data_IF_069475066392
#
_entry.id   IF_069475066392
#
_cell.length_a   1.000
_cell.length_b   1.000
_cell.length_c   1.000
_cell.angle_alpha   90.00
_cell.angle_beta   90.00
_cell.angle_gamma   90.00
#
_symmetry.space_group_name_H-M   'P 1'
#
loop_
_entity.id
_entity.type
_entity.pdbx_description
1 polymer ?
#
# COMPACT_ATOMS: atom_id res chain seq x y z
N UNK A 1 -0.15 11.17 8.82
CA UNK A 1 0.90 11.70 8.20
C UNK A 1 0.41 12.68 7.12
N UNK A 2 1.36 13.63 6.77
CA UNK A 2 0.66 14.74 6.06
C UNK A 2 1.28 14.77 4.80
N UNK A 3 2.66 14.69 4.69
CA UNK A 3 3.77 14.44 3.66
C UNK A 3 4.45 13.25 3.89
N UNK A 4 5.10 12.71 2.27
CA UNK A 4 6.35 11.62 2.24
C UNK A 4 7.04 12.65 0.95
N UNK A 5 8.41 12.60 1.55
CA UNK A 5 9.07 13.07 0.65
C UNK A 5 10.20 12.19 0.62
N UNK A 6 10.97 12.23 -1.49
CA UNK A 6 11.79 11.71 -1.87
C UNK A 6 13.13 12.26 -1.35
N UNK A 7 13.72 12.28 -1.36
CA UNK A 7 15.32 13.24 -1.79
C UNK A 7 16.34 12.32 -2.15
N UNK A 8 16.61 12.62 -3.45
CA UNK A 8 17.31 11.68 -4.22
C UNK A 8 17.20 10.20 -4.48
N UNK A 9 16.56 9.83 -4.25
CA UNK A 9 16.62 8.28 -3.91
C UNK A 9 16.64 7.31 -5.18
N UNK A 10 17.62 6.15 -5.13
CA UNK A 10 17.93 5.67 -5.87
C UNK A 10 18.08 4.42 -5.70
N UNK A 11 16.84 3.16 -6.55
CA UNK A 11 16.85 1.59 -5.99
C UNK A 11 18.43 0.69 -5.87
N UNK A 12 18.65 0.05 -5.31
CA UNK A 12 20.14 -0.78 -5.54
C UNK A 12 19.78 -1.26 -6.81
N UNK A 13 18.78 -1.29 -7.09
CA UNK A 13 18.82 -2.53 -8.76
C UNK A 13 19.36 -1.21 -9.66
N UNK A 14 19.30 0.02 -9.43
CA UNK A 14 20.32 1.14 -10.64
C UNK A 14 21.21 2.31 -10.07
N UNK A 15 21.76 1.78 -9.16
CA UNK A 15 23.45 2.15 -8.74
C UNK A 15 24.27 1.87 -9.87
N UNK A 16 24.45 1.44 -10.54
CA UNK A 16 25.16 1.94 -11.80
C UNK A 16 24.70 2.20 -12.52
N UNK A 17 23.27 3.33 -12.37
CA UNK A 17 22.90 3.74 -13.96
C UNK A 17 23.25 5.34 -13.12
N UNK A 18 24.38 5.95 -13.74
CA UNK A 18 24.44 6.99 -13.23
C UNK A 18 23.45 8.43 -13.49
N UNK A 19 22.51 8.11 -14.78
CA UNK A 19 21.19 9.33 -14.88
C UNK A 19 20.09 8.19 -15.10
N UNK A 20 18.93 8.46 -14.24
CA UNK A 20 17.73 7.47 -14.51
C UNK A 20 17.15 8.76 -14.81
N UNK A 21 15.97 8.89 -16.37
CA UNK A 21 15.41 9.82 -16.86
C UNK A 21 13.74 9.22 -16.03
N UNK A 22 13.71 9.58 -15.16
CA UNK A 22 12.59 9.79 -13.89
C UNK A 22 12.35 10.82 -13.25
N UNK A 23 11.37 11.38 -13.26
CA UNK A 23 10.59 12.50 -12.43
C UNK A 23 10.63 12.12 -10.28
N UNK A 24 10.96 10.80 -10.39
CA UNK A 24 10.85 9.81 -9.08
C UNK A 24 12.34 9.21 -8.14
N UNK A 25 12.82 9.34 -9.47
CA UNK A 25 14.18 8.67 -8.78
C UNK A 25 15.15 9.66 -9.31
N UNK A 26 16.48 9.45 -8.34
CA UNK A 26 17.40 10.73 -8.56
C UNK A 26 16.94 12.15 -8.43
N UNK A 27 15.89 12.23 -7.85
CA UNK A 27 14.90 13.83 -8.09
C UNK A 27 14.53 13.82 -6.54
N UNK A 28 13.98 15.59 -6.55
CA UNK A 28 13.35 15.45 -5.03
C UNK A 28 11.98 15.47 -4.98
N UNK A 29 10.92 14.77 -4.81
CA UNK A 29 9.33 14.44 -4.75
C UNK A 29 8.87 14.42 -3.37
N UNK A 30 7.52 15.17 -3.80
CA UNK A 30 6.78 15.11 -2.66
C UNK A 30 5.41 14.73 -2.91
N UNK A 31 5.12 13.66 -1.64
CA UNK A 31 3.02 13.20 -2.09
C UNK A 31 2.74 14.08 -1.16
N UNK A 32 2.08 15.10 -0.88
CA UNK A 32 0.64 15.47 0.08
C UNK A 32 -0.40 14.70 -0.03
N UNK A 33 -0.81 14.61 1.44
CA UNK A 33 -2.13 14.05 2.18
C UNK A 33 -3.33 14.83 1.37
N UNK A 34 -4.60 13.84 0.82
CA UNK A 34 -5.35 14.53 0.12
C UNK A 34 -5.39 14.68 -1.31
N UNK A 35 -4.16 14.58 -2.09
CA UNK A 35 -3.89 14.66 -3.34
C UNK A 35 -3.81 12.94 -4.11
N UNK A 36 -3.82 12.79 -5.33
CA UNK A 36 -3.77 12.00 -5.46
C UNK A 36 -2.61 11.74 -7.28
N UNK A 37 -2.00 10.85 -6.89
CA UNK A 37 -0.19 10.62 -8.04
C UNK A 37 -1.20 9.39 -8.79
N UNK A 38 -0.70 9.73 -9.94
CA UNK A 38 -0.14 8.65 -11.23
C UNK A 38 1.21 8.46 -11.29
N UNK A 39 1.86 7.18 -11.00
CA UNK A 39 3.41 6.71 -11.12
C UNK A 39 3.19 5.91 -12.37
N UNK A 40 3.66 6.82 -13.53
CA UNK A 40 3.77 5.68 -14.66
C UNK A 40 5.00 5.57 -15.05
N UNK A 41 5.71 4.07 -15.65
CA UNK A 41 6.88 3.71 -15.95
C UNK A 41 6.59 2.59 -16.67
N UNK A 42 7.96 1.97 -17.49
CA UNK A 42 8.08 0.83 -18.03
C UNK A 42 7.98 -0.33 -17.12
N UNK A 43 7.68 -1.51 -17.87
CA UNK A 43 8.08 -2.76 -16.86
C UNK A 43 9.98 -2.80 -16.32
N UNK A 44 10.02 -2.78 -15.39
CA UNK A 44 10.95 -2.80 -14.62
C UNK A 44 11.75 -1.06 -14.03
N UNK A 45 10.71 -0.07 -14.95
CA UNK A 45 10.92 1.47 -13.96
C UNK A 45 10.88 1.42 -12.31
N UNK A 46 10.83 0.47 -11.97
CA UNK A 46 10.96 0.69 -10.19
C UNK A 46 9.26 1.05 -9.46
N UNK A 47 8.09 0.92 -10.30
CA UNK A 47 7.28 1.28 -9.91
C UNK A 47 6.72 0.45 -7.86
N UNK A 48 6.93 -0.85 -8.25
CA UNK A 48 6.98 -2.11 -6.95
C UNK A 48 7.77 -1.55 -5.93
N UNK A 49 8.74 -1.02 -6.18
CA UNK A 49 10.24 -0.84 -5.43
C UNK A 49 9.85 0.07 -4.56
N UNK A 50 9.13 0.92 -5.14
CA UNK A 50 8.71 2.75 -4.53
C UNK A 50 7.87 2.36 -3.77
N UNK A 51 7.00 1.51 -4.16
CA UNK A 51 5.65 1.31 -3.16
C UNK A 51 6.19 0.05 -1.98
N UNK A 52 7.22 -1.09 -2.17
CA UNK A 52 7.82 -1.54 -1.30
C UNK A 52 8.73 -0.74 -0.09
N UNK A 53 9.34 0.39 -0.94
CA UNK A 53 10.25 0.95 0.32
C UNK A 53 9.00 2.08 1.12
N UNK A 54 7.82 3.06 0.50
CA UNK A 54 7.23 3.28 1.53
C UNK A 54 6.53 2.78 2.42
N UNK A 55 6.04 1.33 1.88
CA UNK A 55 5.70 0.27 2.37
C UNK A 55 6.79 0.00 3.84
N UNK A 56 8.29 -0.03 3.76
CA UNK A 56 8.83 -0.08 4.82
C UNK A 56 9.30 -1.98 4.61
N UNK A 57 8.77 -2.51 2.91
CA UNK A 57 8.99 -3.66 3.07
C UNK A 57 10.54 -4.43 2.58
N UNK A 58 11.30 -2.85 2.26
CA UNK A 58 12.74 -2.69 1.02
C UNK A 58 13.59 -1.51 1.84
N UNK A 59 14.72 -1.86 2.10
CA UNK A 59 15.32 -0.68 1.88
C UNK A 59 16.76 -0.30 1.43
N UNK A 60 16.62 -1.34 0.37
CA UNK A 60 17.99 -1.32 -0.60
C UNK A 60 17.82 -0.22 -1.33
N UNK A 61 17.86 1.07 -0.89
CA UNK A 61 18.39 2.37 -1.82
C UNK A 61 19.29 3.15 -0.79
N UNK A 62 19.82 4.28 -2.08
CA UNK A 62 20.34 5.64 -1.63
C UNK A 62 19.58 6.46 -1.91
N UNK A 63 20.05 7.47 -0.84
CA UNK A 63 19.42 8.83 -0.41
C UNK A 63 17.98 8.79 0.15
N UNK A 64 17.44 9.35 0.78
CA UNK A 64 16.58 9.67 1.68
C UNK A 64 15.02 9.75 1.64
N UNK A 65 14.00 8.97 2.30
CA UNK A 65 12.55 9.06 2.33
C UNK A 65 12.21 9.34 3.34
N UNK A 66 11.43 10.30 3.74
CA UNK A 66 10.51 11.19 4.79
C UNK A 66 9.58 10.96 4.90
N UNK A 67 8.74 10.65 6.04
CA UNK A 67 7.43 10.25 6.22
C UNK A 67 7.09 11.85 7.90
N UNK A 68 6.53 13.12 7.25
CA UNK A 68 6.29 13.90 8.24
C UNK A 68 7.49 14.85 8.74
N UNK A 69 8.77 14.98 7.95
CA UNK A 69 9.76 15.32 8.25
C UNK A 69 10.73 14.16 9.34
N UNK A 70 10.71 12.68 9.32
CA UNK A 70 11.26 11.62 10.05
C UNK A 70 11.56 10.72 9.10
N UNK A 71 12.90 10.48 8.83
CA UNK A 71 13.90 9.84 7.93
C UNK A 71 12.84 8.49 8.31
N UNK A 72 12.74 7.41 6.82
CA UNK A 72 12.17 6.34 7.32
C UNK A 72 13.40 5.04 7.89
N UNK A 73 14.85 5.69 7.49
CA UNK A 73 16.02 4.73 8.38
C UNK A 73 16.06 4.84 9.78
N UNK A 74 15.20 5.67 10.44
CA UNK A 74 14.94 5.97 11.86
C UNK A 74 14.14 5.08 12.07
N UNK A 75 13.03 4.70 11.58
CA UNK A 75 12.05 3.94 11.91
C UNK A 75 12.22 2.37 12.61
N UNK A 76 11.72 2.71 13.76
CA UNK A 76 11.80 1.05 14.33
C UNK A 76 10.75 -0.03 14.25
N UNK A 77 10.69 -1.20 14.44
CA UNK A 77 9.82 -2.22 14.12
C UNK A 77 8.64 -1.67 14.75
N UNK A 78 8.55 -1.09 15.49
CA UNK A 78 7.00 -0.55 16.49
C UNK A 78 6.66 0.39 15.59
N UNK A 79 7.75 1.48 14.92
CA UNK A 79 6.85 2.61 14.67
C UNK A 79 6.15 1.99 13.01
N UNK A 80 6.93 1.09 12.42
CA UNK A 80 6.41 0.58 11.14
C UNK A 80 5.27 0.01 11.46
N UNK A 81 4.82 -0.59 12.81
CA UNK A 81 3.67 -1.22 13.10
C UNK A 81 2.33 -0.10 12.96
N UNK A 82 2.85 0.78 13.76
CA UNK A 82 2.19 2.11 13.85
C UNK A 82 1.40 2.84 12.31
N UNK A 83 2.56 2.79 11.38
CA UNK A 83 2.27 3.50 10.34
C UNK A 83 1.38 2.53 9.40
N UNK A 84 1.80 1.11 9.42
CA UNK A 84 0.56 0.67 8.67
C UNK A 84 -0.53 0.02 9.27
N UNK A 85 -0.58 0.16 10.10
CA UNK A 85 -2.00 -0.10 11.28
C UNK A 85 -2.35 1.35 11.14
N UNK A 86 -2.25 2.45 10.84
CA UNK A 86 -3.21 4.03 11.00
C UNK A 86 -3.30 4.94 10.27
N UNK A 87 -1.48 4.94 9.71
CA UNK A 87 -1.83 5.54 8.30
C UNK A 87 -1.06 5.23 7.00
N UNK A 88 -0.80 4.16 6.46
CA UNK A 88 -0.72 4.22 5.51
C UNK A 88 -1.53 2.32 4.97
N UNK A 89 -1.71 2.34 3.76
CA UNK A 89 -2.49 0.94 3.25
C UNK A 89 -1.45 0.68 1.67
N UNK A 90 -1.40 -0.64 1.64
CA UNK A 90 -0.79 -0.99 0.60
C UNK A 90 -1.76 -2.50 0.09
N UNK A 91 -2.26 -2.09 -1.65
CA UNK A 91 -3.02 -3.04 -2.32
C UNK A 91 -2.01 -3.84 -3.11
N UNK A 92 -1.60 -4.90 -3.23
CA UNK A 92 -0.29 -5.52 -3.83
C UNK A 92 -1.13 -6.28 -5.20
N UNK A 93 -0.43 -6.02 -6.29
CA UNK A 93 -1.32 -6.44 -7.51
C UNK A 93 -1.94 -7.90 -7.30
N UNK A 94 -1.19 -8.65 -6.85
CA UNK A 94 -1.70 -9.86 -6.30
C UNK A 94 -2.74 -10.29 -5.57
N UNK A 95 -2.87 -9.43 -5.02
CA UNK A 95 -4.32 -8.93 -4.13
C UNK A 95 -3.80 -9.70 -2.74
N UNK A 96 -3.34 -10.69 -2.43
CA UNK A 96 -3.12 -11.61 -1.08
C UNK A 96 -4.04 -11.73 -0.50
N UNK A 97 -5.13 -12.36 -1.20
CA UNK A 97 -6.38 -13.02 -0.75
C UNK A 97 -6.32 -14.19 -0.20
N UNK A 98 -7.00 -14.26 0.91
CA UNK A 98 -7.21 -15.72 1.24
C UNK A 98 -8.43 -16.96 0.62
N UNK A 99 -7.78 -17.24 -0.43
CA UNK A 99 -8.88 -18.27 -1.14
C UNK A 99 -10.11 -18.78 -0.58
N UNK A 100 -9.90 -19.70 0.50
CA UNK A 100 -11.36 -20.36 1.21
C UNK A 100 -11.53 -19.55 2.12
N UNK A 101 -10.96 -18.25 2.68
CA UNK A 101 -11.74 -17.79 3.44
C UNK A 101 -12.98 -16.78 2.44
N UNK A 102 -13.83 -16.64 3.32
CA UNK A 102 -15.13 -15.47 2.81
C UNK A 102 -14.41 -14.46 2.60
N UNK A 103 -15.45 -13.33 2.09
CA UNK A 103 -14.88 -12.01 1.51
C UNK A 103 -14.85 -11.50 2.77
N UNK A 104 -15.92 -11.32 4.09
CA UNK A 104 -15.95 -10.91 5.37
C UNK A 104 -14.83 -11.26 6.05
N UNK A 105 -14.44 -12.51 6.04
CA UNK A 105 -13.29 -13.00 6.91
C UNK A 105 -11.91 -12.49 6.40
N UNK A 106 -11.71 -12.79 5.40
CA UNK A 106 -10.65 -11.94 4.50
C UNK A 106 -10.63 -10.08 5.24
N UNK A 107 -11.55 -9.58 5.28
CA UNK A 107 -11.55 -8.22 5.63
C UNK A 107 -11.09 -7.98 7.50
N UNK A 108 -11.92 -9.04 8.20
CA UNK A 108 -11.79 -8.96 9.04
C UNK A 108 -10.53 -9.37 9.96
N UNK A 109 -9.43 -10.43 9.12
CA UNK A 109 -8.31 -10.53 9.51
C UNK A 109 -7.57 -8.98 10.09
N UNK A 110 -7.75 -8.23 9.07
CA UNK A 110 -7.56 -7.27 9.40
C UNK A 110 -7.93 -5.82 10.37
N UNK A 111 -9.03 -5.79 10.59
CA UNK A 111 -9.76 -5.33 11.23
C UNK A 111 -9.72 -5.63 12.36
N UNK A 112 -9.91 -7.39 12.79
CA UNK A 112 -9.18 -7.68 14.40
C UNK A 112 -7.96 -7.09 14.84
N UNK A 113 -7.14 -7.28 14.12
CA UNK A 113 -5.69 -6.33 14.59
C UNK A 113 -5.41 -4.67 15.12
N UNK A 114 -6.25 -4.18 14.34
CA UNK A 114 -6.46 -2.64 13.99
C UNK A 114 -7.97 -1.71 14.90
N UNK A 115 -8.75 -3.06 14.83
CA UNK A 115 -10.11 -2.52 15.58
C UNK A 115 -10.29 -1.00 15.16
N UNK A 116 -9.73 -1.02 13.80
CA UNK A 116 -10.53 0.45 13.02
C UNK A 116 -11.66 0.87 12.72
N UNK A 117 -12.50 -0.23 12.36
CA UNK A 117 -13.74 0.09 12.08
C UNK A 117 -14.52 -0.88 12.55
N UNK A 118 -15.67 -0.30 12.62
CA UNK A 118 -16.95 -1.32 13.26
C UNK A 118 -17.87 -2.00 11.94
N UNK A 119 -17.78 -2.99 12.68
CA UNK A 119 -19.08 -4.08 10.98
C UNK A 119 -20.25 -3.46 10.40
N UNK A 120 -20.66 -2.24 10.80
CA UNK A 120 -21.60 -1.39 10.34
C UNK A 120 -21.14 -0.76 9.18
N UNK A 121 -19.54 0.05 9.59
CA UNK A 121 -18.45 0.58 8.30
C UNK A 121 -18.46 -0.47 7.61
N UNK A 122 -17.72 -1.79 7.56
CA UNK A 122 -17.19 -2.33 6.87
C UNK A 122 -18.96 -2.47 5.66
N UNK A 123 -20.13 -3.47 6.79
CA UNK A 123 -20.71 -3.73 5.58
C UNK A 123 -21.13 -2.54 4.63
N UNK A 124 -21.23 -1.24 4.99
CA UNK A 124 -21.13 -0.07 4.41
C UNK A 124 -20.06 0.14 3.11
N UNK A 125 -18.93 -0.49 3.13
CA UNK A 125 -18.09 -0.67 2.38
C UNK A 125 -18.41 -1.66 1.18
N UNK A 126 -18.87 -2.71 1.64
CA UNK A 126 -19.34 -4.09 0.99
C UNK A 126 -20.60 -3.46 0.02
N UNK A 127 -21.73 -2.82 0.34
CA UNK A 127 -22.73 -2.10 -0.43
C UNK A 127 -22.39 -0.91 -1.00
N UNK A 128 -21.15 0.24 -0.91
CA UNK A 128 -20.71 1.04 -1.83
C UNK A 128 -20.06 0.59 -2.99
N UNK A 129 -19.42 -0.97 -2.51
CA UNK A 129 -18.57 -1.38 -4.07
C UNK A 129 -19.57 -2.33 -5.02
N UNK A 130 -20.78 -2.46 -4.04
CA UNK A 130 -21.43 -3.43 -4.81
C UNK A 130 -21.10 -4.88 -5.04
N UNK A 131 -20.92 -5.22 -3.66
CA UNK A 131 -20.64 -6.88 -3.60
C UNK A 131 -20.93 -7.35 -2.23
N UNK A 132 -21.94 -6.68 -1.93
CA UNK A 132 -22.44 -7.07 -0.40
C UNK A 132 -23.49 -8.76 -0.49
N UNK A 133 -23.67 -8.94 -1.50
CA UNK A 133 -24.43 -10.23 -1.98
C UNK A 133 -22.58 -11.39 -1.86
N UNK A 134 -21.71 -10.87 -2.02
CA UNK A 134 -20.60 -11.82 -2.11
C UNK A 134 -20.01 -12.06 -0.56
N UNK A 135 -20.55 -11.16 0.26
CA UNK A 135 -19.88 -11.34 2.16
C UNK A 135 -19.78 -12.52 2.42
N UNK A 136 -20.63 -13.67 2.44
CA UNK A 136 -20.07 -14.88 2.92
C UNK A 136 -19.97 -16.04 1.95
N UNK A 137 -19.18 -15.68 1.04
CA UNK A 137 -18.55 -16.13 -0.45
C UNK A 137 -17.41 -16.36 0.01
N UNK A 138 -16.55 -17.73 -0.41
CA UNK A 138 -15.31 -18.10 -0.24
C UNK A 138 -14.83 -17.08 -1.75
N UNK A 139 -13.87 -16.63 -1.41
CA UNK A 139 -12.74 -15.15 -2.16
C UNK A 139 -12.29 -15.80 -3.16
N UNK A 140 -11.87 -17.16 -3.12
CA UNK A 140 -11.74 -18.48 -4.53
C UNK A 140 -12.60 -18.16 -5.42
N UNK A 141 -14.15 -18.21 -5.17
CA UNK A 141 -15.29 -18.38 -5.99
C UNK A 141 -15.39 -17.19 -6.75
N UNK A 142 -15.00 -15.84 -6.17
CA UNK A 142 -15.75 -14.39 -6.81
C UNK A 142 -14.43 -14.34 -8.03
N UNK A 143 -15.42 -13.48 -8.95
CA UNK A 143 -14.83 -12.86 -10.29
C UNK A 143 -13.11 -12.22 -9.76
N UNK A 144 -12.41 -11.53 -10.47
CA UNK A 144 -11.29 -10.91 -9.81
C UNK A 144 -11.55 -9.54 -10.01
N UNK A 145 -12.51 -8.99 -10.66
CA UNK A 145 -13.12 -8.05 -9.95
C UNK A 145 -13.62 -7.83 -8.53
N UNK A 146 -14.40 -8.66 -8.56
CA UNK A 146 -15.16 -9.05 -7.14
C UNK A 146 -13.60 -9.17 -6.50
N UNK A 147 -12.74 -9.95 -6.24
CA UNK A 147 -11.65 -10.13 -5.30
C UNK A 147 -11.05 -8.71 -5.13
N UNK A 148 -11.11 -7.67 -6.20
CA UNK A 148 -10.35 -6.57 -6.14
C UNK A 148 -11.30 -5.63 -5.13
N UNK A 149 -12.17 -6.00 -5.13
CA UNK A 149 -13.43 -4.87 -4.25
C UNK A 149 -12.70 -5.41 -2.78
N UNK A 150 -12.76 -6.48 -2.71
CA UNK A 150 -12.89 -7.03 -1.33
C UNK A 150 -11.24 -6.88 -0.88
N UNK A 151 -10.30 -6.66 -1.44
CA UNK A 151 -9.38 -6.69 -1.15
C UNK A 151 -8.79 -4.92 -1.04
N UNK A 152 -9.93 -4.37 -1.66
CA UNK A 152 -9.59 -2.47 -1.26
C UNK A 152 -10.40 -2.75 0.00
N UNK A 153 -11.42 -2.93 0.51
CA UNK A 153 -11.53 -2.78 1.94
C UNK A 153 -11.02 -3.70 2.42
N UNK A 154 -10.29 -5.13 2.43
CA UNK A 154 -9.23 -5.03 3.63
C UNK A 154 -8.19 -4.33 3.20
N UNK A 155 -7.75 -3.56 2.34
CA UNK A 155 -6.41 -2.64 2.69
C UNK A 155 -6.91 -1.30 3.43
N UNK A 156 -7.93 -0.77 3.29
CA UNK A 156 -8.72 0.22 4.18
C UNK A 156 -9.08 0.49 5.61
#
# INVERSE_FOLDING_TARGET
>A
MNIIELNNVTPAAFADISRIASEVWQSSLAFEKGKKYLVSAQSGGGKSSLCAFLFGYRADYSGDIFFDKRNLRDFSVNDWCLVRQRQIAYLPQDLRLFGELTAWENVSIKNEITSFRNDSEILEMFRKLGIEDMIGKPVGKLSIGQQQRVAIIRAL
#
